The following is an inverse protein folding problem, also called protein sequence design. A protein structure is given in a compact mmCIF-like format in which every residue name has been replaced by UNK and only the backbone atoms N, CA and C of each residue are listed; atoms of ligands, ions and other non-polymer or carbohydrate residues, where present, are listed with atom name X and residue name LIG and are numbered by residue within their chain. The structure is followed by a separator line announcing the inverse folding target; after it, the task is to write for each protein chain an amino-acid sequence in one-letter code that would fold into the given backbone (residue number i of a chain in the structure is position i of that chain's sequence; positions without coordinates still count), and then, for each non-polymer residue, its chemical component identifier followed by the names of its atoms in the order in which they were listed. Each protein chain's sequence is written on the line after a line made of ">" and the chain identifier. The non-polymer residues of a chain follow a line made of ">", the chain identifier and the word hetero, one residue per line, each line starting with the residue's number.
data_IF_897962334717
#
_entry.id   IF_897962334717
#
_cell.length_a   1.000
_cell.length_b   1.000
_cell.length_c   1.000
_cell.angle_alpha   90.00
_cell.angle_beta   90.00
_cell.angle_gamma   90.00
#
_symmetry.space_group_name_H-M   'P 1'
#
loop_
_entity.id
_entity.type
_entity.pdbx_description
1 polymer ?
#
# COMPACT_ATOMS: atom_id res chain seq x y z
N UNK A 1 33.46 2.09 11.01
CA UNK A 1 33.64 1.21 11.46
C UNK A 1 31.54 1.01 11.78
N UNK A 2 31.00 0.26 11.63
CA UNK A 2 29.69 -0.24 11.62
C UNK A 2 29.86 -0.92 12.61
N UNK A 3 28.97 -0.17 14.09
CA UNK A 3 29.09 -0.79 15.24
C UNK A 3 27.80 -1.53 14.63
N UNK A 4 27.97 -3.23 14.87
CA UNK A 4 26.82 -4.17 14.81
C UNK A 4 26.22 -4.37 16.14
N UNK A 5 26.33 -2.86 16.90
CA UNK A 5 25.70 -4.16 18.51
C UNK A 5 23.91 -3.88 18.21
N UNK A 6 23.23 -4.91 17.20
CA UNK A 6 22.12 -4.82 16.99
C UNK A 6 21.43 -5.00 18.02
N UNK A 7 20.73 -4.08 19.02
CA UNK A 7 19.56 -3.87 19.81
C UNK A 7 18.11 -4.56 19.53
N UNK A 8 18.43 -5.54 20.36
CA UNK A 8 16.52 -6.02 20.50
C UNK A 8 15.13 -4.67 19.95
N UNK A 9 15.61 -3.64 20.16
CA UNK A 9 14.78 -2.45 20.19
C UNK A 9 15.16 -2.24 18.81
N UNK A 10 16.29 -2.41 18.10
CA UNK A 10 16.26 -2.00 16.47
C UNK A 10 15.85 -3.25 15.66
N UNK A 11 15.33 -4.39 16.06
CA UNK A 11 14.56 -5.39 15.49
C UNK A 11 13.24 -4.94 15.34
N UNK A 12 12.72 -4.90 16.53
CA UNK A 12 11.11 -3.87 16.51
C UNK A 12 10.81 -3.35 15.84
N UNK A 13 11.87 -2.32 15.74
CA UNK A 13 11.44 -1.18 14.48
C UNK A 13 11.70 -1.83 13.31
N UNK A 14 12.90 -2.46 13.31
CA UNK A 14 12.72 -2.77 11.84
C UNK A 14 11.32 -3.52 11.38
N UNK A 15 11.23 -4.22 12.37
CA UNK A 15 9.75 -5.03 11.46
C UNK A 15 8.57 -4.26 11.74
N UNK A 16 8.75 -2.89 12.47
CA UNK A 16 7.59 -2.00 11.93
C UNK A 16 7.74 -1.39 11.21
N UNK A 17 8.69 -1.49 10.41
CA UNK A 17 9.04 -0.39 8.77
C UNK A 17 8.66 -1.99 8.08
N UNK A 18 9.21 -2.82 8.50
CA UNK A 18 9.06 -4.31 7.59
C UNK A 18 7.52 -4.79 7.19
N UNK A 19 6.68 -4.97 8.28
CA UNK A 19 5.02 -4.49 8.14
C UNK A 19 4.55 -3.58 7.24
N UNK A 20 4.64 -2.28 7.04
CA UNK A 20 3.98 -1.49 6.37
C UNK A 20 4.78 -1.35 5.05
N UNK A 21 5.91 -1.77 4.69
CA UNK A 21 6.29 -1.91 3.47
C UNK A 21 6.02 -3.57 2.99
N UNK A 22 5.31 -4.74 3.33
CA UNK A 22 5.14 -5.72 3.28
C UNK A 22 3.34 -5.28 3.08
N UNK A 23 2.90 -5.04 3.46
CA UNK A 23 1.69 -4.68 3.18
C UNK A 23 1.13 -3.95 2.09
N UNK A 24 2.10 -2.97 1.89
CA UNK A 24 2.23 -1.92 1.00
C UNK A 24 2.13 -3.02 -0.32
N UNK A 25 3.11 -3.58 -0.48
CA UNK A 25 3.69 -4.28 -1.53
C UNK A 25 2.70 -5.63 -2.06
N UNK A 26 2.36 -6.15 -0.69
CA UNK A 26 1.09 -6.99 -1.53
C UNK A 26 -0.03 -6.18 -2.16
N UNK A 27 -0.63 -5.23 -2.06
CA UNK A 27 -1.30 -4.70 -2.73
C UNK A 27 -1.11 -3.97 -3.68
N UNK A 28 0.13 -3.39 -3.95
CA UNK A 28 0.63 -2.29 -4.98
C UNK A 28 0.69 -2.77 -6.48
N UNK A 29 0.45 -2.23 -7.26
CA UNK A 29 -0.08 -3.12 -8.60
C UNK A 29 0.91 -3.20 -9.70
N UNK A 30 1.96 -2.90 -9.36
CA UNK A 30 3.16 -3.99 -10.28
C UNK A 30 3.63 -4.98 -9.26
N UNK A 31 3.73 -5.77 -8.22
CA UNK A 31 3.32 -6.63 -7.11
C UNK A 31 2.38 -7.65 -7.17
N UNK A 32 0.85 -6.81 -7.07
CA UNK A 32 -0.13 -7.45 -6.72
C UNK A 32 -1.16 -8.89 -7.75
N UNK A 33 -0.16 -8.55 -9.40
CA UNK A 33 -0.07 -9.60 -9.80
C UNK A 33 -0.29 -11.10 -10.00
N UNK A 34 -1.23 -11.71 -10.18
CA UNK A 34 -1.60 -13.03 -9.42
C UNK A 34 -0.37 -14.00 -9.58
N UNK A 35 0.13 -13.78 -10.69
CA UNK A 35 1.71 -14.38 -11.20
C UNK A 35 2.87 -14.20 -10.92
N UNK A 36 2.95 -13.40 -10.03
CA UNK A 36 4.66 -13.15 -9.09
C UNK A 36 3.95 -14.09 -7.64
N UNK A 37 5.26 -14.90 -7.81
CA UNK A 37 5.33 -15.79 -6.20
C UNK A 37 5.51 -15.19 -5.03
N UNK A 38 5.12 -15.35 -3.75
CA UNK A 38 4.80 -14.79 -2.66
C UNK A 38 6.34 -14.55 -2.04
N UNK A 39 7.19 -15.68 -2.57
CA UNK A 39 8.83 -15.77 -2.36
C UNK A 39 9.26 -14.58 -2.33
N UNK A 40 8.72 -13.97 -4.35
CA UNK A 40 9.57 -12.65 -4.56
C UNK A 40 8.90 -11.42 -3.54
N UNK A 41 7.68 -11.36 -3.54
CA UNK A 41 7.05 -10.34 -2.99
C UNK A 41 7.83 -9.93 -1.51
N UNK A 42 7.90 -10.99 -0.84
CA UNK A 42 8.43 -11.07 0.16
C UNK A 42 10.22 -10.67 0.58
N UNK A 43 10.60 -10.97 -0.49
CA UNK A 43 11.87 -10.30 -0.83
C UNK A 43 12.37 -8.82 -1.08
N UNK A 44 11.52 -8.92 -1.96
CA UNK A 44 11.63 -7.36 -2.43
C UNK A 44 11.07 -6.14 -1.01
N UNK A 45 9.82 -6.83 -0.46
CA UNK A 45 9.79 -5.95 0.91
C UNK A 45 10.54 -5.83 1.85
N UNK A 46 11.31 -7.13 2.07
CA UNK A 46 12.38 -7.45 2.89
C UNK A 46 13.40 -5.88 2.26
N UNK A 47 14.17 -6.25 1.11
CA UNK A 47 15.44 -5.47 1.22
C UNK A 47 14.74 -3.80 0.89
N UNK A 48 13.63 -3.98 0.62
CA UNK A 48 13.19 -2.32 0.58
C UNK A 48 12.77 -1.77 1.92
N UNK A 49 12.38 -2.60 3.00
CA UNK A 49 12.49 -2.20 4.27
C UNK A 49 13.68 -1.99 4.69
N UNK A 50 14.95 -3.02 4.91
CA UNK A 50 16.33 -2.89 4.66
C UNK A 50 16.60 -1.09 4.39
N UNK A 51 16.48 -1.17 3.41
CA UNK A 51 16.98 0.56 2.50
C UNK A 51 16.69 1.51 3.24
N UNK A 52 15.19 1.07 3.65
CA UNK A 52 14.52 2.78 4.54
C UNK A 52 14.81 2.64 5.79
N UNK A 53 15.15 1.20 6.85
CA UNK A 53 15.76 1.17 8.38
C UNK A 53 16.91 2.19 7.96
N UNK A 54 18.09 2.09 6.45
CA UNK A 54 19.77 3.05 6.98
C UNK A 54 19.03 4.38 6.64
N UNK A 55 17.91 4.54 6.29
CA UNK A 55 17.69 5.89 5.75
C UNK A 55 16.89 7.41 6.79
N UNK A 56 15.95 5.91 7.35
CA UNK A 56 15.07 6.53 8.55
C UNK A 56 16.03 6.65 9.64
N UNK A 57 16.73 7.93 10.21
CA UNK A 57 16.97 7.79 11.64
C UNK A 57 16.15 7.11 12.68
N UNK A 58 16.45 6.48 13.42
CA UNK A 58 15.75 5.72 14.33
C UNK A 58 14.85 6.81 15.11
N UNK A 59 13.55 7.61 15.05
CA UNK A 59 12.76 7.80 16.06
C UNK A 59 12.93 7.45 17.14
N UNK A 60 12.83 8.13 18.88
CA UNK A 60 13.00 7.82 19.45
C UNK A 60 12.44 5.98 19.95
N UNK A 61 13.08 5.41 20.79
CA UNK A 61 13.36 4.02 20.88
C UNK A 61 11.47 4.10 21.17
N UNK A 62 11.01 3.01 20.75
CA UNK A 62 9.62 2.65 20.54
C UNK A 62 9.70 2.20 21.85
N UNK A 63 9.52 2.39 23.15
CA UNK A 63 9.49 1.34 24.42
C UNK A 63 7.88 1.03 24.54
N UNK A 64 8.10 0.02 24.27
CA UNK A 64 6.43 -1.20 24.83
C UNK A 64 6.47 -2.26 25.11
N UNK A 65 6.25 -1.52 26.88
CA UNK A 65 6.02 -1.91 28.22
C UNK A 65 5.25 -3.55 27.69
N UNK A 66 4.45 -4.09 27.07
CA UNK A 66 3.33 -4.83 26.84
C UNK A 66 3.14 -5.63 25.30
N UNK A 67 3.05 -6.56 25.00
CA UNK A 67 3.38 -7.15 23.83
C UNK A 67 1.71 -7.07 22.94
N UNK A 68 1.08 -7.08 24.18
CA UNK A 68 -0.17 -6.14 23.51
C UNK A 68 -0.27 -4.89 22.71
N UNK A 69 0.55 -3.99 23.39
CA UNK A 69 0.78 -2.62 22.91
C UNK A 69 1.00 -2.99 21.69
N UNK A 70 2.55 -3.52 21.59
CA UNK A 70 2.86 -3.70 20.72
C UNK A 70 2.51 -4.33 19.26
N UNK A 71 1.36 -5.38 19.22
CA UNK A 71 0.57 -5.65 18.90
C UNK A 71 -0.63 -4.85 17.65
N UNK A 72 -0.95 -3.65 18.44
CA UNK A 72 -1.84 -2.72 18.26
C UNK A 72 -0.51 -1.42 17.17
N UNK A 73 0.03 -1.54 17.65
CA UNK A 73 1.48 -0.23 16.80
C UNK A 73 1.84 -1.39 15.21
N UNK A 74 1.81 -3.11 15.57
CA UNK A 74 1.63 -3.67 14.29
C UNK A 74 0.64 -3.70 13.33
N UNK A 75 -0.73 -3.19 13.64
CA UNK A 75 -1.33 -3.28 13.29
C UNK A 75 -2.16 -2.06 12.37
N UNK A 76 -1.74 -0.97 13.01
CA UNK A 76 -1.48 0.53 12.82
C UNK A 76 -0.83 0.78 11.46
N UNK A 77 0.52 0.14 12.01
CA UNK A 77 1.85 0.15 10.53
C UNK A 77 0.97 -0.45 9.55
N UNK A 78 0.66 -1.91 9.35
CA UNK A 78 -0.34 -2.50 8.54
C UNK A 78 -1.37 -2.07 7.64
N UNK A 79 -2.34 -1.23 8.68
CA UNK A 79 -3.55 -0.53 7.80
C UNK A 79 -2.77 0.74 7.13
N UNK A 80 -1.80 1.26 7.48
CA UNK A 80 -1.03 2.74 6.84
C UNK A 80 -0.51 2.09 5.48
N UNK A 81 0.02 1.10 5.17
CA UNK A 81 0.77 0.32 4.29
C UNK A 81 -0.65 -0.49 3.26
N UNK A 82 -1.34 -0.51 4.10
CA UNK A 82 -2.81 -1.42 2.94
C UNK A 82 -3.34 0.01 2.73
N UNK A 83 -3.78 1.22 3.06
CA UNK A 83 -4.45 1.99 2.49
C UNK A 83 -3.05 2.94 1.26
N UNK A 84 -1.83 3.10 1.83
CA UNK A 84 -1.08 3.67 0.65
C UNK A 84 -1.12 2.68 -0.69
N UNK A 85 -1.04 1.61 -0.51
CA UNK A 85 -1.00 0.13 -1.51
C UNK A 85 -2.50 0.26 -2.25
N UNK A 86 -3.62 0.38 -1.27
CA UNK A 86 -5.12 0.72 -1.62
C UNK A 86 -4.54 1.87 -2.87
N UNK A 87 -4.76 3.37 -1.87
CA UNK A 87 -4.59 4.37 -3.44
C UNK A 87 -3.65 4.09 -4.83
N UNK A 88 -2.83 3.80 -4.45
CA UNK A 88 -1.88 3.15 -5.78
C UNK A 88 -2.89 2.15 -7.00
N UNK A 89 -3.68 1.58 -6.26
CA UNK A 89 -4.01 0.11 -6.84
C UNK A 89 -5.69 0.74 -7.30
N UNK A 90 -6.26 2.06 -6.74
CA UNK A 90 -7.23 2.74 -7.04
C UNK A 90 -6.99 3.11 -9.07
N UNK A 91 -5.72 3.70 -8.75
CA UNK A 91 -5.42 4.04 -10.13
C UNK A 91 -5.67 3.28 -10.97
N UNK A 92 -4.90 1.78 -10.75
CA UNK A 92 -5.22 0.82 -11.82
C UNK A 92 -6.59 0.35 -12.20
N UNK A 93 -7.24 0.32 -11.23
CA UNK A 93 -8.60 -0.38 -11.40
C UNK A 93 -9.75 0.69 -12.23
N UNK A 94 -8.95 2.13 -12.65
CA UNK A 94 -9.48 3.39 -12.90
C UNK A 94 -9.35 2.97 -14.33
N UNK A 95 -8.08 2.24 -14.74
CA UNK A 95 -7.53 2.36 -16.11
C UNK A 95 -8.15 1.30 -16.88
N UNK A 96 -8.66 -0.08 -16.17
CA UNK A 96 -9.18 -1.26 -16.03
C UNK A 96 -10.80 -0.89 -16.75
N UNK A 97 -11.23 -0.58 -15.53
CA UNK A 97 -12.74 -0.07 -15.69
C UNK A 97 -12.87 1.12 -17.30
N UNK A 98 -11.81 2.05 -17.73
CA UNK A 98 -11.87 2.63 -19.08
C UNK A 98 -12.17 1.74 -20.02
N UNK A 99 -11.17 0.71 -19.84
CA UNK A 99 -10.82 -0.40 -20.58
C UNK A 99 -12.23 -1.46 -20.91
N UNK A 100 -12.89 -1.44 -19.83
CA UNK A 100 -14.24 -2.16 -20.34
C UNK A 100 -15.03 -1.44 -20.82
N UNK A 101 -15.63 -0.34 -20.56
CA UNK A 101 -15.77 0.89 -21.30
C UNK A 101 -15.68 0.78 -22.58
N UNK A 102 -14.65 0.33 -23.33
CA UNK A 102 -14.18 0.62 -24.32
C UNK A 102 -14.58 -0.74 -25.41
N UNK A 103 -14.40 -1.56 -24.71
CA UNK A 103 -15.19 -3.12 -25.05
C UNK A 103 -16.52 -3.28 -25.17
N UNK A 104 -17.14 -2.10 -24.19
CA UNK A 104 -18.32 -2.45 -24.15
C UNK A 104 -18.92 -1.72 -25.90
N UNK A 105 -18.20 -0.51 -26.17
CA UNK A 105 -18.92 0.89 -27.41
C UNK A 105 -17.81 -0.40 -28.35
N UNK A 106 -16.81 -0.66 -28.92
CA UNK A 106 -16.55 -1.83 -29.42
C UNK A 106 -17.53 -2.89 -30.18
N UNK A 107 -18.51 -3.42 -28.84
CA UNK A 107 -19.10 -4.92 -29.13
C UNK A 107 -17.79 -6.29 -28.54
N UNK A 108 -17.09 -5.60 -28.24
CA UNK A 108 -15.77 -6.91 -28.00
C UNK A 108 -16.35 -7.36 -26.73
N UNK A 109 -17.13 -6.80 -25.97
CA UNK A 109 -18.18 -7.36 -24.66
C UNK A 109 -18.78 -8.84 -25.02
N UNK A 110 -18.93 -9.06 -25.85
CA UNK A 110 -19.50 -10.37 -26.49
C UNK A 110 -18.09 -11.35 -26.57
N UNK A 111 -17.02 -11.32 -26.93
CA UNK A 111 -15.75 -11.99 -26.95
C UNK A 111 -15.22 -11.78 -25.65
N UNK A 112 -15.74 -11.96 -24.29
CA UNK A 112 -14.71 -11.72 -23.18
C UNK A 112 -14.01 -12.94 -23.03
N UNK A 113 -13.18 -12.68 -22.99
CA UNK A 113 -11.98 -13.98 -22.59
C UNK A 113 -12.24 -14.56 -20.95
N UNK A 114 -12.28 -15.79 -20.80
CA UNK A 114 -12.19 -16.66 -19.70
C UNK A 114 -11.24 -16.30 -19.09
N UNK A 115 -10.58 -15.94 -18.24
CA UNK A 115 -9.14 -16.12 -17.71
C UNK A 115 -9.25 -17.40 -16.80
N UNK A 116 -8.95 -18.69 -17.38
CA UNK A 116 -8.61 -19.80 -16.48
C UNK A 116 -7.91 -20.39 -15.16
N UNK A 117 -7.40 -18.93 -14.99
CA UNK A 117 -6.52 -18.52 -13.63
C UNK A 117 -7.25 -18.30 -12.86
N UNK A 118 -8.14 -17.38 -12.48
CA UNK A 118 -9.37 -16.45 -11.76
C UNK A 118 -11.39 -17.03 -12.19
N UNK A 119 -10.89 -17.47 -12.99
CA UNK A 119 -12.35 -17.89 -13.37
C UNK A 119 -13.24 -16.52 -14.07
N UNK A 120 -12.65 -15.58 -14.03
CA UNK A 120 -13.24 -13.89 -14.14
C UNK A 120 -13.81 -13.83 -15.33
N UNK A 121 -14.34 -13.21 -16.10
CA UNK A 121 -14.35 -12.79 -17.38
C UNK A 121 -13.62 -11.61 -17.57
N UNK A 122 -12.47 -11.23 -18.51
CA UNK A 122 -11.87 -9.86 -18.39
C UNK A 122 -11.71 -9.17 -19.18
N UNK A 123 -11.91 -8.12 -19.31
CA UNK A 123 -11.87 -7.30 -20.36
C UNK A 123 -10.61 -7.19 -21.58
N UNK A 124 -10.55 -7.28 -22.80
CA UNK A 124 -9.93 -7.99 -23.35
C UNK A 124 -8.66 -6.30 -23.44
N UNK A 125 -9.41 -5.05 -23.36
CA UNK A 125 -8.85 -3.77 -24.19
C UNK A 125 -8.64 -3.35 -22.75
N UNK A 126 -9.40 -3.86 -21.91
CA UNK A 126 -8.86 -3.55 -19.94
C UNK A 126 -7.48 -3.93 -19.49
N UNK A 127 -7.15 -5.15 -20.31
CA UNK A 127 -5.89 -5.84 -19.71
C UNK A 127 -4.87 -5.44 -20.72
N UNK A 128 -4.99 -4.96 -21.85
CA UNK A 128 -4.12 -4.23 -22.99
C UNK A 128 -3.89 -2.88 -22.56
N UNK A 129 -4.81 -2.03 -22.07
CA UNK A 129 -4.50 -0.60 -21.03
C UNK A 129 -3.61 -0.76 -19.99
N UNK A 130 -3.89 -1.66 -18.87
CA UNK A 130 -3.52 -2.21 -17.91
C UNK A 130 -1.88 -2.39 -18.07
N UNK A 131 -1.40 -3.17 -18.86
CA UNK A 131 0.15 -3.59 -19.34
C UNK A 131 0.54 -2.62 -20.10
N UNK A 132 -0.10 -2.05 -20.92
CA UNK A 132 0.50 -0.84 -21.68
C UNK A 132 0.83 0.54 -20.64
N UNK A 133 -0.35 0.92 -19.63
CA UNK A 133 0.11 1.97 -18.70
C UNK A 133 1.12 1.27 -17.86
N UNK A 134 1.20 0.25 -17.23
CA UNK A 134 2.12 -0.39 -16.69
C UNK A 134 3.85 -0.11 -16.98
N UNK A 135 3.56 -0.41 -18.27
CA UNK A 135 5.02 -0.18 -19.41
C UNK A 135 5.01 1.20 -19.11
N UNK A 136 4.06 2.22 -19.28
CA UNK A 136 4.27 3.80 -19.44
C UNK A 136 5.29 3.93 -18.03
N UNK A 137 4.52 3.68 -17.08
CA UNK A 137 5.23 3.55 -16.09
C UNK A 137 5.92 3.56 -15.81
N UNK A 138 6.75 2.03 -15.90
CA UNK A 138 8.38 2.04 -15.94
C UNK A 138 9.46 2.61 -17.06
N UNK A 139 8.49 2.84 -18.02
CA UNK A 139 9.67 3.97 -19.00
C UNK A 139 9.77 5.66 -18.35
N UNK A 140 8.60 5.98 -17.72
CA UNK A 140 8.91 7.41 -17.29
C UNK A 140 9.73 7.41 -16.17
N UNK A 141 10.00 6.82 -15.83
CA UNK A 141 10.40 6.48 -14.37
C UNK A 141 9.70 6.91 -13.28
N UNK A 142 8.63 6.73 -13.09
CA UNK A 142 7.19 7.26 -12.43
C UNK A 142 6.90 6.43 -10.80
N UNK A 143 7.76 4.88 -11.16
CA UNK A 143 7.83 3.86 -10.02
C UNK A 143 8.33 4.31 -8.90
N UNK A 144 9.32 5.73 -9.09
CA UNK A 144 10.07 6.19 -8.38
C UNK A 144 8.83 7.32 -6.98
N UNK A 145 8.30 7.51 -7.95
CA UNK A 145 7.05 7.99 -6.80
C UNK A 145 6.70 7.32 -6.11
N UNK A 146 6.26 6.10 -6.27
CA UNK A 146 5.33 5.03 -5.75
C UNK A 146 6.32 5.04 -4.35
N UNK A 147 7.11 4.52 -4.63
CA UNK A 147 8.65 4.49 -3.45
C UNK A 147 8.64 5.49 -2.46
N UNK A 148 8.91 6.78 -3.23
CA UNK A 148 8.96 8.03 -2.47
C UNK A 148 7.82 8.18 -1.95
N UNK A 149 6.78 8.28 -1.63
CA UNK A 149 4.92 8.40 -1.30
C UNK A 149 5.35 7.56 0.03
N UNK A 150 5.63 5.72 -0.46
CA UNK A 150 5.98 4.83 0.78
C UNK A 150 6.78 5.53 1.92
N UNK A 151 8.04 6.61 1.74
CA UNK A 151 9.26 6.76 2.18
C UNK A 151 8.08 7.98 2.71
N UNK A 152 7.74 8.98 2.29
CA UNK A 152 7.33 10.10 2.59
C UNK A 152 6.50 10.11 3.82
N UNK A 153 5.62 8.75 3.51
CA UNK A 153 4.49 8.27 4.38
C UNK A 153 5.16 7.97 6.02
N UNK A 154 6.51 8.11 6.38
CA UNK A 154 7.15 7.42 7.68
C UNK A 154 7.63 9.03 8.01
N UNK A 155 7.63 10.04 7.32
CA UNK A 155 7.97 11.14 7.72
C UNK A 155 6.75 11.79 8.06
N UNK A 156 5.92 11.53 7.48
CA UNK A 156 3.97 12.36 7.74
C UNK A 156 3.55 11.41 9.06
N UNK A 157 4.11 10.40 8.91
CA UNK A 157 3.21 9.55 9.66
C UNK A 157 4.60 8.75 10.40
N UNK A 158 4.98 9.11 11.48
CA UNK A 158 6.30 8.16 12.33
C UNK A 158 5.70 7.06 12.78
N UNK A 159 6.67 5.89 13.10
CA UNK A 159 6.42 5.00 13.46
C UNK A 159 5.51 5.45 14.70
N UNK A 160 4.56 4.47 14.98
CA UNK A 160 3.84 4.49 16.35
C UNK A 160 2.78 6.06 16.43
N UNK A 161 2.74 6.99 15.07
CA UNK A 161 2.27 7.96 14.96
C UNK A 161 0.99 7.90 14.29
N UNK A 162 0.41 6.53 13.93
CA UNK A 162 -0.90 6.47 13.40
C UNK A 162 -1.98 6.76 14.63
N UNK A 163 -2.34 7.89 14.20
CA UNK A 163 -3.71 7.94 15.13
C UNK A 163 -5.31 8.03 14.47
N UNK A 164 -5.64 6.89 14.21
CA UNK A 164 -7.25 6.97 13.96
C UNK A 164 -8.19 7.79 14.67
N UNK A 165 -9.15 8.92 14.09
CA UNK A 165 -9.72 9.77 14.84
C UNK A 165 -10.52 9.46 14.44
N UNK A 166 -11.48 7.93 14.15
CA UNK A 166 -12.73 7.63 13.91
C UNK A 166 -14.08 8.43 14.52
N UNK A 167 -13.69 8.77 15.67
CA UNK A 167 -14.78 9.46 16.60
C UNK A 167 -14.70 11.05 15.65
N UNK A 168 -14.29 11.92 15.35
CA UNK A 168 -13.77 13.32 14.90
C UNK A 168 -15.14 13.38 13.59
N UNK A 169 -15.40 12.19 12.86
CA UNK A 169 -16.54 12.40 11.67
C UNK A 169 -17.39 12.18 12.33
N UNK A 170 -17.63 11.37 13.48
CA UNK A 170 -19.22 11.23 14.14
C UNK A 170 -19.22 12.65 15.42
N UNK A 171 -18.14 13.46 15.85
CA UNK A 171 -18.70 14.49 16.66
C UNK A 171 -18.96 15.89 15.85
N UNK A 172 -18.16 16.05 14.63
CA UNK A 172 -18.49 17.31 13.50
C UNK A 172 -20.05 17.35 13.33
N UNK A 173 -20.20 15.91 12.72
CA UNK A 173 -21.73 15.85 11.87
C UNK A 173 -22.51 16.15 13.01
N UNK A 174 -22.53 15.86 14.83
CA UNK A 174 -23.37 16.07 15.80
C UNK A 174 -23.62 17.57 16.03
N UNK A 175 -22.28 17.80 15.70
CA UNK A 175 -22.30 19.61 16.37
C UNK A 175 -23.00 20.78 14.91
N UNK A 176 -22.72 19.63 13.81
CA UNK A 176 -23.54 20.06 12.45
C UNK A 176 -25.00 20.03 12.89
N UNK A 177 -25.32 19.29 13.24
CA UNK A 177 -27.23 18.89 13.37
C UNK A 177 -27.62 20.38 14.89
N UNK A 178 -26.69 19.90 15.68
CA UNK A 178 -26.70 20.95 16.57
C UNK A 178 -27.07 22.37 16.61
N UNK A 179 -26.55 22.97 15.05
CA UNK A 179 -26.43 24.19 14.86
C UNK A 179 -27.60 24.94 13.50
N UNK A 180 -28.32 23.88 13.70
CA UNK A 180 -29.05 24.05 12.24
C UNK A 180 -30.65 23.51 13.24
N UNK A 181 -30.57 23.46 14.48
CA UNK A 181 -32.03 23.62 15.14
C UNK A 181 -32.11 24.66 16.03
N UNK A 182 -31.09 25.31 16.03
CA UNK A 182 -30.75 27.02 16.18
C UNK A 182 -31.47 28.34 15.38
#
# INVERSE_FOLDING_TARGET
>A
MVDLSFSIYDLEYFLLIFVRVSCFVYIAPYFGMNDTPARIRIGISFFTAWLLYETLTPADAVVVDTVMEYAVIVMKEAIAGLLIGFGANICMAVVNFAGSIADMETGLSMATLLDPATKETTSITGVLYQYSFMLMLIASGMYRYLFGALADSFTLIPVNGVVFHCLLYTSDAADDKARVDL
#
